data_IF_683794456757
#
_entry.id   IF_683794456757
#
_cell.length_a   1.000
_cell.length_b   1.000
_cell.length_c   1.000
_cell.angle_alpha   90.00
_cell.angle_beta   90.00
_cell.angle_gamma   90.00
#
_symmetry.space_group_name_H-M   'P 1'
#
loop_
_entity.id
_entity.type
_entity.pdbx_description
1 polymer ?
#
# COMPACT_ATOMS: atom_id res chain seq x y z
N UNK A 1 17.97 -10.03 1.23
CA UNK A 1 17.44 -8.63 1.86
C UNK A 1 16.86 -8.15 0.53
N UNK A 2 15.50 -7.89 -0.03
CA UNK A 2 14.94 -7.07 -1.40
C UNK A 2 14.28 -5.96 -0.67
N UNK A 3 15.01 -4.75 -1.46
CA UNK A 3 14.26 -3.54 -1.00
C UNK A 3 13.27 -3.12 -2.63
N UNK A 4 12.10 -2.18 -2.19
CA UNK A 4 11.30 -1.96 -3.07
C UNK A 4 11.07 -0.44 -2.66
N UNK A 5 11.05 0.23 -4.10
CA UNK A 5 11.02 1.35 -4.40
C UNK A 5 9.68 2.23 -3.61
N UNK A 6 8.97 1.30 -3.37
CA UNK A 6 7.34 2.22 -2.69
C UNK A 6 7.78 2.61 -1.05
N UNK A 7 8.76 1.73 -0.72
CA UNK A 7 9.28 1.78 0.95
C UNK A 7 8.71 0.78 2.04
N UNK A 8 9.22 -0.42 1.21
CA UNK A 8 9.16 -1.67 1.97
C UNK A 8 10.44 -2.11 1.55
N UNK A 9 11.25 -3.26 2.75
CA UNK A 9 11.78 -3.88 2.69
C UNK A 9 11.56 -5.38 3.30
N UNK A 10 12.41 -6.22 2.40
CA UNK A 10 12.11 -8.05 3.13
C UNK A 10 13.09 -8.30 3.70
N UNK A 11 13.28 -8.81 4.71
CA UNK A 11 14.66 -9.26 4.97
C UNK A 11 14.61 -11.22 4.84
N UNK A 12 15.32 -12.12 4.74
CA UNK A 12 15.29 -13.12 4.88
C UNK A 12 16.20 -13.76 5.97
N UNK A 13 16.24 -14.28 7.19
CA UNK A 13 17.16 -14.97 8.02
C UNK A 13 17.77 -13.55 8.68
N UNK A 14 17.62 -12.76 8.89
CA UNK A 14 18.46 -11.45 9.83
C UNK A 14 17.80 -11.76 10.58
N UNK A 15 18.94 -11.28 11.85
CA UNK A 15 18.84 -10.80 13.50
C UNK A 15 18.31 -9.54 13.58
N UNK A 16 17.90 -9.44 14.64
CA UNK A 16 17.18 -8.24 14.77
C UNK A 16 17.92 -7.29 14.97
N UNK A 17 19.43 -7.10 15.20
CA UNK A 17 20.60 -6.00 15.28
C UNK A 17 20.87 -5.89 13.88
N UNK A 18 20.98 -7.13 12.92
CA UNK A 18 21.32 -6.48 11.36
C UNK A 18 20.38 -5.89 10.82
N UNK A 19 18.67 -6.15 10.84
CA UNK A 19 17.66 -5.34 10.43
C UNK A 19 17.89 -4.34 10.60
N UNK A 20 18.18 -3.68 12.27
CA UNK A 20 18.79 -2.50 12.37
C UNK A 20 19.45 -1.77 11.50
N UNK A 21 20.87 -2.26 11.61
CA UNK A 21 21.73 -1.76 11.03
C UNK A 21 21.85 -1.62 9.52
N UNK A 22 21.04 -2.69 8.92
CA UNK A 22 20.65 -2.71 7.95
C UNK A 22 19.97 -1.52 6.71
N UNK A 23 18.74 -1.51 8.18
CA UNK A 23 17.80 -0.38 8.32
C UNK A 23 18.30 1.08 7.80
N UNK A 24 19.12 1.77 9.14
CA UNK A 24 20.31 2.47 8.98
C UNK A 24 20.96 2.88 7.94
N UNK A 25 21.66 1.76 7.06
CA UNK A 25 22.32 2.09 5.65
C UNK A 25 21.66 2.60 5.28
N UNK A 26 20.17 1.83 4.56
CA UNK A 26 19.16 1.88 3.34
C UNK A 26 18.90 3.49 3.90
N UNK A 27 17.98 3.64 4.75
CA UNK A 27 17.77 5.39 5.18
C UNK A 27 18.78 6.35 4.70
N UNK A 28 19.87 6.23 4.22
CA UNK A 28 20.82 7.05 3.55
C UNK A 28 20.40 7.76 2.35
N UNK A 29 19.59 6.37 1.85
CA UNK A 29 19.54 6.75 0.73
C UNK A 29 17.85 6.73 0.15
N UNK A 30 17.44 6.45 1.14
CA UNK A 30 15.38 7.17 0.93
C UNK A 30 15.32 8.79 1.24
N UNK A 31 14.38 8.89 0.24
CA UNK A 31 14.18 10.18 -0.12
C UNK A 31 12.47 10.05 0.31
N UNK A 32 11.76 10.55 1.22
CA UNK A 32 10.75 10.86 1.93
C UNK A 32 10.24 9.87 2.98
N UNK A 33 11.15 9.65 3.70
CA UNK A 33 10.96 8.06 4.77
C UNK A 33 9.84 8.46 5.58
N UNK A 34 9.09 7.17 5.43
CA UNK A 34 7.20 6.81 5.85
C UNK A 34 7.63 7.13 7.84
N UNK A 35 7.30 8.34 8.33
CA UNK A 35 7.46 8.67 9.68
C UNK A 35 7.03 7.46 10.69
N UNK A 36 5.91 6.38 10.51
CA UNK A 36 6.41 4.94 11.20
C UNK A 36 6.15 3.78 10.44
N UNK A 37 7.03 3.10 11.12
CA UNK A 37 7.54 1.92 10.61
C UNK A 37 6.83 0.83 10.98
N UNK A 38 6.14 -0.13 10.05
CA UNK A 38 5.43 -1.09 10.06
C UNK A 38 6.47 -2.58 10.01
N UNK A 39 6.51 -3.64 10.84
CA UNK A 39 6.98 -4.96 10.74
C UNK A 39 5.68 -6.10 10.49
N UNK A 40 6.22 -6.85 9.65
CA UNK A 40 5.60 -8.09 9.86
C UNK A 40 6.12 -9.30 9.54
N UNK A 41 6.05 -10.15 9.97
CA UNK A 41 6.99 -11.57 9.95
C UNK A 41 6.26 -13.22 9.41
N UNK A 42 6.74 -13.33 8.19
CA UNK A 42 6.09 -14.42 7.69
C UNK A 42 7.01 -15.75 7.22
N UNK A 43 6.29 -16.94 7.70
CA UNK A 43 7.36 -18.06 7.77
C UNK A 43 7.75 -18.69 6.51
N UNK A 44 9.12 -18.90 6.39
CA UNK A 44 9.17 -20.08 4.87
C UNK A 44 9.88 -21.16 5.40
N UNK A 45 9.32 -22.17 5.23
CA UNK A 45 9.77 -23.68 5.21
C UNK A 45 10.36 -24.07 4.03
N UNK A 46 11.33 -24.92 4.06
CA UNK A 46 12.15 -25.64 3.16
C UNK A 46 12.12 -27.02 2.96
N UNK A 47 11.11 -27.88 2.57
CA UNK A 47 11.11 -29.35 2.69
C UNK A 47 11.16 -30.10 0.92
N UNK A 48 12.27 -30.65 0.85
CA UNK A 48 12.50 -30.98 -0.14
C UNK A 48 11.77 -32.16 -0.71
N UNK A 49 11.33 -33.14 0.42
CA UNK A 49 10.32 -34.27 -0.17
C UNK A 49 8.74 -33.92 0.03
N UNK A 50 8.65 -32.64 -0.42
CA UNK A 50 6.95 -32.02 -0.31
C UNK A 50 6.72 -32.58 -1.47
N UNK A 51 5.54 -33.02 -1.62
CA UNK A 51 4.82 -33.57 -2.96
C UNK A 51 4.77 -32.63 -4.16
N UNK A 52 3.88 -31.48 -3.67
CA UNK A 52 3.91 -30.11 -4.31
C UNK A 52 4.51 -29.47 -4.93
N UNK A 53 4.98 -28.62 -5.57
CA UNK A 53 6.17 -27.23 -5.79
C UNK A 53 5.87 -26.45 -4.22
N UNK A 54 5.07 -26.08 -3.54
CA UNK A 54 4.53 -25.77 -2.65
C UNK A 54 3.31 -26.12 -1.72
N UNK A 55 2.91 -25.76 -0.38
CA UNK A 55 2.65 -26.12 0.21
C UNK A 55 1.86 -25.12 1.53
N UNK A 56 0.57 -24.15 1.30
CA UNK A 56 0.00 -23.02 2.17
C UNK A 56 0.13 -23.76 3.27
N UNK A 57 0.41 -22.72 4.55
CA UNK A 57 -0.18 -22.72 5.98
C UNK A 57 -0.44 -21.06 6.78
N UNK A 58 -1.03 -21.28 8.01
CA UNK A 58 -1.14 -20.20 8.64
C UNK A 58 0.14 -19.74 9.08
N UNK A 59 0.37 -18.34 8.56
CA UNK A 59 1.63 -17.93 8.19
C UNK A 59 2.47 -18.17 7.88
N UNK A 60 2.35 -18.94 6.83
CA UNK A 60 3.78 -19.19 6.20
C UNK A 60 3.28 -20.06 5.35
N UNK A 61 4.74 -20.24 4.41
CA UNK A 61 4.45 -21.32 3.29
C UNK A 61 5.56 -22.18 3.23
N UNK A 62 5.45 -23.51 2.88
CA UNK A 62 6.63 -24.45 2.20
C UNK A 62 6.68 -24.69 1.32
N UNK A 63 7.99 -24.83 0.88
CA UNK A 63 8.51 -24.93 -0.14
C UNK A 63 9.48 -26.14 -0.50
N UNK A 64 9.21 -26.52 -1.79
CA UNK A 64 10.18 -27.75 -2.50
C UNK A 64 11.30 -27.50 -2.21
N UNK A 65 11.71 -26.11 -2.48
CA UNK A 65 13.17 -25.64 -2.65
C UNK A 65 13.10 -23.95 -2.77
N UNK A 66 13.85 -23.28 -2.63
CA UNK A 66 14.08 -21.97 -2.38
C UNK A 66 15.16 -21.44 -3.48
N UNK A 67 14.73 -20.54 -4.49
CA UNK A 67 15.64 -19.87 -5.00
C UNK A 67 15.41 -18.59 -5.25
N UNK A 68 16.24 -18.14 -6.18
CA UNK A 68 16.03 -16.47 -6.48
C UNK A 68 14.39 -15.93 -6.56
N UNK A 69 14.06 -16.68 -7.80
CA UNK A 69 12.72 -16.52 -8.33
C UNK A 69 11.93 -16.42 -7.36
N UNK A 70 11.69 -17.39 -6.21
CA UNK A 70 10.98 -17.70 -5.14
C UNK A 70 10.74 -16.27 -3.96
N UNK A 71 12.22 -16.03 -4.04
CA UNK A 71 12.76 -14.71 -2.97
C UNK A 71 12.45 -13.68 -3.65
N UNK A 72 11.99 -13.84 -5.07
CA UNK A 72 11.43 -12.71 -5.52
C UNK A 72 10.05 -12.42 -5.43
N UNK A 73 9.53 -13.33 -5.95
CA UNK A 73 7.96 -13.54 -5.51
C UNK A 73 7.43 -13.32 -4.31
N UNK A 74 7.89 -14.01 -2.95
CA UNK A 74 7.50 -13.53 -1.45
C UNK A 74 7.92 -12.28 -1.32
N UNK A 75 9.24 -11.67 -1.76
CA UNK A 75 9.03 -10.42 -1.58
C UNK A 75 8.31 -9.32 -2.35
N UNK A 76 7.83 -9.76 -3.39
CA UNK A 76 7.00 -8.71 -3.89
C UNK A 76 5.71 -8.80 -3.06
N UNK A 77 4.88 -9.79 -2.94
CA UNK A 77 3.77 -9.96 -2.43
C UNK A 77 4.11 -9.43 -0.72
N UNK A 78 4.44 -9.95 -0.06
CA UNK A 78 5.33 -9.16 1.23
C UNK A 78 5.31 -7.96 1.78
N UNK A 79 6.39 -6.97 0.39
CA UNK A 79 6.82 -5.64 0.15
C UNK A 79 5.19 -4.85 -0.23
N UNK A 80 4.43 -5.41 -0.88
CA UNK A 80 3.14 -4.87 -1.52
C UNK A 80 1.67 -4.80 -0.45
N UNK A 81 2.14 -5.75 0.48
CA UNK A 81 1.10 -5.58 1.79
C UNK A 81 1.03 -4.93 2.65
N UNK A 82 2.82 -4.53 3.10
CA UNK A 82 3.28 -3.80 3.87
C UNK A 82 2.89 -2.49 3.77
N UNK A 83 3.03 -2.18 2.24
CA UNK A 83 3.10 -0.91 1.77
C UNK A 83 1.56 -0.40 1.81
N UNK A 84 0.41 -1.51 1.37
CA UNK A 84 -0.50 -1.30 1.32
C UNK A 84 -1.16 -0.69 2.45
N UNK A 85 -0.99 -1.04 3.37
CA UNK A 85 -0.66 -0.54 5.40
C UNK A 85 -0.85 0.87 5.06
N UNK A 86 0.25 0.78 4.79
CA UNK A 86 0.67 2.39 4.48
C UNK A 86 -0.08 3.32 4.35
N UNK A 87 -0.64 3.01 2.57
CA UNK A 87 -1.29 4.05 1.85
C UNK A 87 -2.99 3.77 2.73
N UNK A 88 -3.54 2.64 3.16
CA UNK A 88 -5.03 2.70 3.66
C UNK A 88 -5.03 3.26 4.95
N UNK A 89 -4.17 3.81 5.67
CA UNK A 89 -3.79 4.33 6.55
C UNK A 89 -4.10 5.52 6.77
N UNK A 90 -3.25 5.86 4.92
CA UNK A 90 -3.26 7.39 4.80
C UNK A 90 -4.48 7.44 4.40
N UNK A 91 -5.14 7.22 3.45
CA UNK A 91 -6.46 7.04 2.54
C UNK A 91 -7.50 7.18 4.04
N UNK A 92 -7.12 6.52 4.96
CA UNK A 92 -8.52 6.53 5.67
C UNK A 92 -8.77 7.69 6.47
N UNK A 93 -7.32 8.40 6.94
CA UNK A 93 -6.72 9.67 7.22
C UNK A 93 -7.42 10.78 6.96
N UNK A 94 -7.82 10.46 4.96
CA UNK A 94 -8.19 11.49 4.62
C UNK A 94 -9.87 11.18 4.10
N UNK A 95 -10.48 10.24 4.41
CA UNK A 95 -11.45 9.77 4.68
C UNK A 95 -12.31 10.07 5.68
N UNK A 96 -11.78 10.70 6.99
CA UNK A 96 -11.86 11.62 8.18
C UNK A 96 -12.05 12.76 8.52
N UNK A 97 -11.18 13.42 7.43
CA UNK A 97 -10.86 14.55 7.37
C UNK A 97 -12.00 15.31 6.37
N UNK A 98 -12.85 14.26 5.23
CA UNK A 98 -13.93 15.03 4.72
C UNK A 98 -15.14 14.40 5.38
N UNK A 99 -14.85 13.41 5.97
CA UNK A 99 -16.14 13.16 7.04
C UNK A 99 -16.45 14.51 7.92
N UNK A 100 -15.02 15.11 8.56
CA UNK A 100 -15.72 16.39 9.57
C UNK A 100 -15.70 17.53 9.04
N UNK A 101 -15.42 17.32 7.66
CA UNK A 101 -16.26 18.94 7.23
C UNK A 101 -17.44 18.83 7.13
N UNK A 102 -17.79 17.69 6.52
CA UNK A 102 -19.82 17.60 6.09
C UNK A 102 -19.98 17.21 7.34
N UNK A 103 -19.73 16.94 8.47
CA UNK A 103 -20.47 17.23 9.76
C UNK A 103 -20.35 18.79 10.09
N UNK A 104 -19.11 19.72 9.53
CA UNK A 104 -19.30 21.03 9.86
C UNK A 104 -20.27 21.84 9.30
N UNK A 105 -20.31 21.26 8.07
CA UNK A 105 -21.46 21.86 6.65
C UNK A 105 -22.45 21.52 7.15
N UNK A 106 -23.08 20.05 7.82
CA UNK A 106 -24.64 20.01 8.19
C UNK A 106 -24.87 21.24 9.59
N UNK A 107 -23.91 20.77 10.59
CA UNK A 107 -23.97 21.79 11.41
C UNK A 107 -24.19 23.38 11.65
N UNK A 108 -23.51 24.26 10.57
CA UNK A 108 -23.10 25.28 10.56
C UNK A 108 -23.80 26.11 9.00
N UNK A 109 -24.25 25.12 8.31
CA UNK A 109 -25.11 25.38 6.94
C UNK A 109 -23.54 26.49 5.89
N UNK A 110 -22.71 26.41 6.01
CA UNK A 110 -21.71 26.97 5.70
C UNK A 110 -20.08 26.06 5.44
N UNK A 111 -19.32 26.40 4.17
CA UNK A 111 -18.16 25.87 3.95
C UNK A 111 -17.05 26.24 4.61
N UNK A 112 -16.25 26.04 6.02
CA UNK A 112 -15.48 26.55 6.92
C UNK A 112 -13.92 26.91 6.52
N UNK A 113 -13.52 25.69 5.75
CA UNK A 113 -11.94 25.26 4.80
C UNK A 113 -11.76 26.70 4.17
N UNK A 114 -10.38 26.97 4.41
CA UNK A 114 -9.79 28.20 3.26
C UNK A 114 -9.73 27.20 2.18
N UNK A 115 -9.50 28.13 0.71
CA UNK A 115 -9.24 27.76 -0.03
C UNK A 115 -7.99 27.09 -1.00
N UNK A 116 -7.05 27.83 0.48
CA UNK A 116 -5.89 27.12 0.51
C UNK A 116 -5.76 25.78 1.03
N UNK A 117 -6.17 25.44 1.90
CA UNK A 117 -6.34 23.89 3.13
C UNK A 117 -6.89 23.17 2.05
N UNK A 118 -7.79 23.62 1.43
CA UNK A 118 -8.83 22.33 0.13
C UNK A 118 -7.68 22.32 -1.21
N UNK A 119 -6.79 23.19 -1.64
CA UNK A 119 -6.26 22.49 -2.41
C UNK A 119 -4.77 21.83 -2.24
N UNK A 120 -4.52 22.07 -1.07
CA UNK A 120 -3.58 21.11 -0.26
C UNK A 120 -4.28 19.77 0.18
N UNK A 121 -5.29 19.53 0.05
CA UNK A 121 -5.96 18.21 0.05
C UNK A 121 -6.44 17.75 -0.72
N UNK A 122 -6.43 18.45 -2.25
CA UNK A 122 -6.67 17.93 -3.08
C UNK A 122 -5.20 17.73 -4.15
N UNK A 123 -4.39 17.97 -3.30
CA UNK A 123 -3.10 17.85 -4.10
C UNK A 123 -2.47 16.64 -3.13
N UNK A 124 -2.57 16.13 -1.95
CA UNK A 124 -2.60 15.39 -1.14
C UNK A 124 -2.92 13.79 -1.33
N UNK A 125 -4.21 14.48 -1.84
CA UNK A 125 -5.23 12.86 -2.61
C UNK A 125 -4.14 12.34 -3.67
N UNK A 126 -4.38 13.48 -4.54
CA UNK A 126 -3.94 13.01 -6.26
C UNK A 126 -2.91 12.51 -6.30
N UNK A 127 -1.55 13.06 -5.38
CA UNK A 127 -0.35 12.48 -5.13
C UNK A 127 -0.48 11.05 -4.22
N UNK A 128 -1.25 10.46 -3.34
CA UNK A 128 -1.89 9.63 -2.91
C UNK A 128 -1.94 8.44 -3.82
N UNK A 129 -3.42 9.03 -5.02
CA UNK A 129 -3.86 8.02 -5.52
C UNK A 129 -2.62 7.48 -6.62
N UNK A 130 -1.73 8.90 -6.96
CA UNK A 130 -0.09 8.07 -7.85
C UNK A 130 0.26 7.72 -7.49
N UNK A 131 0.68 7.76 -5.94
CA UNK A 131 1.91 6.66 -5.41
C UNK A 131 1.22 5.09 -5.34
N UNK A 132 -0.06 4.98 -5.59
CA UNK A 132 -0.92 3.90 -5.35
C UNK A 132 -0.48 3.35 -6.57
N UNK A 133 -1.20 3.78 -7.86
CA UNK A 133 -0.90 3.27 -8.95
C UNK A 133 -0.29 3.11 -9.56
N UNK A 134 1.19 4.07 -9.60
CA UNK A 134 2.44 3.57 -9.95
C UNK A 134 3.38 3.33 -9.74
N UNK A 135 3.25 2.97 -7.91
CA UNK A 135 4.69 2.81 -7.46
C UNK A 135 4.48 1.23 -7.12
N UNK A 136 3.08 0.95 -6.25
CA UNK A 136 2.69 -0.26 -5.80
C UNK A 136 2.50 -1.71 -7.55
N UNK A 137 2.02 -1.31 -8.28
CA UNK A 137 2.25 -1.92 -8.81
C UNK A 137 1.54 -3.74 -8.81
N UNK A 138 0.27 -2.99 -7.80
CA UNK A 138 -0.58 -4.38 -7.69
C UNK A 138 -1.47 -4.65 -8.65
N UNK A 139 -1.79 -4.31 -9.74
CA UNK A 139 -2.36 -5.22 -10.76
C UNK A 139 -1.40 -6.05 -11.52
N UNK A 140 0.12 -5.45 -11.63
CA UNK A 140 1.22 -6.79 -12.00
C UNK A 140 1.44 -7.62 -11.72
N UNK A 141 1.48 -8.48 -12.25
CA UNK A 141 2.39 -9.94 -11.83
C UNK A 141 4.09 -10.12 -11.64
N UNK A 142 4.46 -10.09 -11.10
CA UNK A 142 5.92 -10.25 -10.90
C UNK A 142 6.46 -11.04 -11.76
N UNK A 143 7.46 -10.55 -12.16
CA UNK A 143 8.63 -11.18 -13.99
C UNK A 143 8.61 -12.17 -13.55
N UNK A 144 9.04 -13.01 -12.20
CA UNK A 144 9.43 -14.25 -11.70
C UNK A 144 7.88 -14.90 -12.13
N UNK A 145 6.84 -14.59 -11.71
CA UNK A 145 5.20 -15.35 -11.96
C UNK A 145 5.44 -15.56 -13.54
N UNK A 146 6.00 -14.94 -14.28
CA UNK A 146 5.16 -15.15 -15.52
C UNK A 146 6.37 -16.37 -16.00
N UNK A 147 7.62 -16.63 -15.53
CA UNK A 147 8.36 -17.75 -16.29
C UNK A 147 7.86 -19.25 -16.54
N UNK A 148 7.03 -19.36 -15.32
CA UNK A 148 6.93 -20.71 -14.48
C UNK A 148 5.33 -20.62 -13.90
N UNK A 149 4.48 -21.72 -13.89
CA UNK A 149 3.78 -22.02 -13.88
C UNK A 149 3.55 -22.06 -11.94
N UNK A 150 4.94 -22.59 -11.40
CA UNK A 150 5.12 -23.05 -9.99
C UNK A 150 5.19 -21.76 -9.27
N UNK A 151 6.03 -20.86 -10.01
CA UNK A 151 6.03 -19.36 -9.44
C UNK A 151 4.72 -18.37 -9.19
N UNK A 152 3.58 -19.17 -10.45
CA UNK A 152 2.92 -18.35 -10.17
C UNK A 152 1.63 -18.85 -9.56
N UNK A 153 1.30 -19.61 -9.30
CA UNK A 153 1.01 -20.89 -8.06
C UNK A 153 1.34 -20.19 -6.77
N UNK A 154 2.50 -19.90 -6.43
CA UNK A 154 3.06 -19.48 -5.17
C UNK A 154 2.45 -17.74 -5.49
N UNK A 155 2.62 -17.35 -6.01
CA UNK A 155 2.35 -15.63 -5.87
C UNK A 155 0.58 -15.45 -5.68
N UNK A 156 0.10 -17.02 -6.99
CA UNK A 156 -1.32 -16.87 -6.35
C UNK A 156 -2.20 -16.74 -4.66
N UNK A 157 -1.67 -18.08 -4.58
CA UNK A 157 -1.81 -18.26 -3.44
C UNK A 157 -1.40 -17.00 -2.01
N UNK A 158 -0.18 -16.48 -2.58
CA UNK A 158 0.04 -15.28 -1.38
C UNK A 158 -0.52 -14.12 -1.47
N UNK A 159 -1.30 -14.16 -2.70
CA UNK A 159 -1.67 -12.67 -2.87
C UNK A 159 -3.33 -12.65 -1.99
N UNK A 160 -3.75 -14.47 -2.34
CA UNK A 160 -5.26 -15.02 -1.53
C UNK A 160 -4.55 -14.70 -0.36
N UNK A 161 -3.49 -15.32 0.65
CA UNK A 161 -3.42 -15.31 1.87
C UNK A 161 -3.29 -14.04 2.77
N UNK A 162 -2.86 -13.01 1.89
CA UNK A 162 -2.69 -11.61 2.11
C UNK A 162 -3.91 -10.61 1.84
N UNK A 163 -4.87 -11.17 1.25
CA UNK A 163 -6.26 -10.30 0.84
C UNK A 163 -5.21 -9.40 0.24
N UNK A 164 -5.06 -9.18 -0.76
CA UNK A 164 -4.22 -7.91 -1.57
C UNK A 164 -5.36 -7.52 -2.67
N UNK A 165 -5.83 -8.65 -3.29
CA UNK A 165 -7.25 -7.84 -4.34
C UNK A 165 -8.49 -7.07 -3.49
N UNK A 166 -8.94 -7.58 -2.12
CA UNK A 166 -9.98 -7.38 -1.56
C UNK A 166 -9.26 -5.71 -0.97
N UNK A 167 -8.14 -6.08 -0.65
CA UNK A 167 -7.35 -4.85 0.44
C UNK A 167 -7.75 -3.48 -1.36
N UNK A 168 -7.09 -3.75 -1.96
CA UNK A 168 -6.73 -2.95 -3.05
C UNK A 168 -8.07 -2.54 -3.45
N UNK A 169 -8.92 -3.20 -3.80
CA UNK A 169 -10.81 -2.64 -3.91
C UNK A 169 -11.31 -1.79 -2.73
N UNK A 170 -10.85 -1.84 -2.04
CA UNK A 170 -11.30 -1.03 -0.58
C UNK A 170 -10.43 -0.09 -0.60
N UNK A 171 -9.36 0.22 -0.86
CA UNK A 171 -8.60 1.70 -1.15
C UNK A 171 -9.21 2.00 -2.34
N UNK A 172 -9.51 1.81 -3.60
CA UNK A 172 -10.01 2.37 -4.85
C UNK A 172 -11.48 3.07 -4.57
N UNK A 173 -12.19 2.14 -3.88
CA UNK A 173 -12.82 2.55 -3.61
C UNK A 173 -13.42 3.96 -2.90
N UNK A 174 -12.34 4.21 -1.73
CA UNK A 174 -12.48 4.99 -0.77
C UNK A 174 -11.58 6.09 -1.22
N UNK A 175 -10.75 5.98 -1.87
CA UNK A 175 -9.90 6.92 -3.28
C UNK A 175 -11.01 7.85 -4.16
N UNK A 176 -12.19 7.12 -4.62
CA UNK A 176 -13.30 7.41 -5.42
C UNK A 176 -14.13 8.13 -4.71
N UNK A 177 -14.78 8.20 -3.72
CA UNK A 177 -15.24 8.79 -2.73
C UNK A 177 -14.60 10.28 -2.28
N UNK A 178 -13.42 9.79 -1.93
CA UNK A 178 -12.26 11.17 -1.54
C UNK A 178 -12.59 12.24 -2.91
N UNK A 179 -12.08 11.43 -4.22
CA UNK A 179 -12.40 12.55 -5.41
C UNK A 179 -13.28 12.80 -5.77
N UNK A 180 -14.79 12.51 -5.59
CA UNK A 180 -16.55 12.57 -4.68
C UNK A 180 -16.39 14.17 -4.85
N UNK A 181 -15.98 13.72 -3.59
CA UNK A 181 -15.92 14.88 -2.54
C UNK A 181 -15.17 16.11 -2.76
N UNK A 182 -14.11 16.09 -3.32
CA UNK A 182 -13.09 17.03 -3.43
C UNK A 182 -13.45 18.04 -4.69
N UNK A 183 -14.64 17.24 -6.31
CA UNK A 183 -15.03 18.21 -7.02
C UNK A 183 -15.84 18.48 -6.17
N UNK A 184 -17.45 18.17 -5.83
CA UNK A 184 -18.21 19.03 -4.54
C UNK A 184 -17.54 20.50 -3.91
N UNK A 185 -16.29 20.10 -3.08
CA UNK A 185 -15.73 21.32 -2.64
C UNK A 185 -15.74 22.25 -3.48
N UNK A 186 -14.64 21.74 -4.44
CA UNK A 186 -14.21 23.15 -5.51
C UNK A 186 -15.56 23.56 -5.86
N UNK A 187 -16.49 23.14 -6.45
CA UNK A 187 -17.96 23.31 -7.04
C UNK A 187 -18.41 24.69 -6.22
N UNK A 188 -18.64 24.38 -4.59
CA UNK A 188 -18.82 25.13 -4.12
C UNK A 188 -17.96 26.28 -3.92
N UNK A 189 -16.90 26.14 -4.36
CA UNK A 189 -15.90 27.30 -3.79
C UNK A 189 -15.72 28.29 -4.95
N UNK A 190 -15.93 27.59 -6.11
CA UNK A 190 -16.01 28.29 -6.86
C UNK A 190 -17.92 29.46 -7.54
N UNK A 191 -18.23 28.21 -6.99
CA UNK A 191 -19.87 29.85 -6.78
C UNK A 191 -20.41 30.72 -6.07
N UNK A 192 -19.23 30.45 -4.84
CA UNK A 192 -19.13 31.27 -3.49
C UNK A 192 -18.76 33.02 -4.90
N UNK A 193 -17.80 32.56 -5.48
CA UNK A 193 -17.09 33.60 -6.36
C UNK A 193 -18.34 34.29 -7.19
N UNK A 194 -19.18 33.46 -7.25
CA UNK A 194 -19.82 34.30 -8.44
C UNK A 194 -20.58 35.42 -7.38
N UNK A 195 -21.23 35.08 -6.33
CA UNK A 195 -22.27 35.28 -5.32
C UNK A 195 -21.45 36.69 -4.91
N UNK A 196 -20.43 37.22 -4.72
CA UNK A 196 -19.88 38.07 -4.54
C UNK A 196 -19.78 39.36 -5.36
N UNK A 197 -20.77 39.30 -6.32
CA UNK A 197 -20.91 40.21 -7.33
C UNK A 197 -21.66 41.04 -7.61
#
# INVERSE_FOLDING_TARGET
>A
MVAFQYGSIVFFNFGDDEEVETLTAVRKFCTDEFRETRKDDYGVLVRPTLPEWSEGGQDRITLRMIDTDNIRVISSILGQSIALDHYAKKVDEMVNTFSELNQGMEKSGTFTMTRKSLFQLVAAANTTLADVILRLGLLERSDAAWKDANYAQIWEYLRDDFELDERFESLDFKLNVIQHNLRFFLEILQNKKSDTL
#
